data_IF_722310538135
#
_entry.id   IF_722310538135
#
_cell.length_a   1.000
_cell.length_b   1.000
_cell.length_c   1.000
_cell.angle_alpha   90.00
_cell.angle_beta   90.00
_cell.angle_gamma   90.00
#
_symmetry.space_group_name_H-M   'P 1'
#
loop_
_entity.id
_entity.type
_entity.pdbx_description
1 polymer ?
#
# COMPACT_ATOMS: atom_id res chain seq x y z
N UNK A 1 -10.96 -40.23 20.89
CA UNK A 1 -11.71 -39.12 21.13
C UNK A 1 -11.63 -38.09 19.79
N UNK A 2 -12.33 -38.17 19.15
CA UNK A 2 -12.45 -36.54 17.85
C UNK A 2 -13.33 -36.01 18.16
N UNK A 3 -12.51 -34.65 18.17
CA UNK A 3 -13.29 -33.27 18.34
C UNK A 3 -14.20 -33.01 16.96
N UNK A 4 -15.01 -33.38 16.46
CA UNK A 4 -16.09 -32.69 15.64
C UNK A 4 -16.09 -31.25 16.00
N UNK A 5 -16.13 -30.35 15.42
CA UNK A 5 -16.20 -28.91 15.05
C UNK A 5 -16.84 -28.73 14.27
N UNK A 6 -18.62 -29.01 14.44
CA UNK A 6 -19.44 -28.10 13.61
C UNK A 6 -19.44 -26.73 13.80
N UNK A 7 -19.46 -26.18 12.00
CA UNK A 7 -19.52 -24.92 12.22
C UNK A 7 -21.24 -24.26 12.71
N UNK A 8 -21.54 -23.33 13.49
CA UNK A 8 -23.15 -22.44 13.72
C UNK A 8 -23.49 -22.13 12.63
N UNK A 9 -24.72 -22.44 12.33
CA UNK A 9 -25.47 -21.95 10.97
C UNK A 9 -25.74 -20.78 11.15
N UNK A 10 -25.29 -19.61 10.71
CA UNK A 10 -25.76 -17.97 10.43
C UNK A 10 -26.15 -17.98 8.67
N UNK A 11 -27.06 -18.75 8.63
CA UNK A 11 -27.42 -18.51 7.15
C UNK A 11 -27.98 -17.04 6.83
N UNK A 12 -26.61 -16.42 6.55
CA UNK A 12 -26.90 -15.25 5.63
C UNK A 12 -26.86 -15.47 4.02
N UNK A 13 -27.94 -16.20 3.14
CA UNK A 13 -28.26 -16.20 1.68
C UNK A 13 -28.76 -14.74 1.63
N UNK A 14 -27.84 -14.17 1.63
CA UNK A 14 -27.46 -12.99 0.38
C UNK A 14 -26.76 -13.42 -0.72
N UNK A 15 -27.23 -14.18 -1.62
CA UNK A 15 -26.42 -13.96 -3.09
C UNK A 15 -26.23 -12.51 -3.69
N UNK A 16 -26.08 -11.71 -3.20
CA UNK A 16 -25.46 -10.48 -4.12
C UNK A 16 -24.27 -10.73 -5.15
N UNK A 17 -24.92 -11.23 -6.02
CA UNK A 17 -24.60 -11.27 -7.38
C UNK A 17 -23.14 -9.56 -7.26
N UNK A 18 -22.55 -9.53 -8.29
CA UNK A 18 -21.45 -8.53 -8.19
C UNK A 18 -22.20 -8.09 -9.11
N UNK A 19 -23.01 -6.91 -9.34
CA UNK A 19 -23.32 -6.22 -10.57
C UNK A 19 -22.12 -6.19 -11.67
N UNK A 20 -21.93 -6.50 -12.16
CA UNK A 20 -20.94 -5.99 -13.73
C UNK A 20 -19.55 -5.73 -13.12
N UNK A 21 -18.40 -6.50 -12.75
CA UNK A 21 -17.37 -6.81 -13.29
C UNK A 21 -17.03 -8.25 -13.78
N UNK A 22 -17.03 -8.51 -15.25
CA UNK A 22 -17.35 -9.89 -15.63
C UNK A 22 -15.50 -10.27 -15.86
N UNK A 23 -14.96 -10.39 -14.65
CA UNK A 23 -14.13 -11.26 -14.34
C UNK A 23 -13.77 -12.62 -14.49
N UNK A 24 -12.75 -12.64 -15.45
CA UNK A 24 -12.83 -14.18 -16.26
C UNK A 24 -11.88 -15.44 -15.17
N UNK A 25 -12.38 -16.49 -14.30
CA UNK A 25 -11.99 -17.23 -13.78
C UNK A 25 -11.24 -18.35 -14.25
N UNK A 26 -10.03 -19.38 -14.74
CA UNK A 26 -10.31 -20.26 -14.86
C UNK A 26 -9.69 -21.05 -13.56
N UNK A 27 -10.11 -22.12 -13.84
CA UNK A 27 -9.26 -23.31 -12.84
C UNK A 27 -8.75 -24.54 -13.91
N UNK A 28 -7.60 -24.74 -13.50
CA UNK A 28 -6.61 -25.98 -14.05
C UNK A 28 -6.41 -26.62 -12.77
N UNK A 29 -7.17 -28.50 -13.06
CA UNK A 29 -6.11 -29.17 -11.74
C UNK A 29 -4.79 -29.81 -12.64
N UNK A 30 -3.93 -30.24 -11.63
CA UNK A 30 -2.94 -30.94 -12.49
C UNK A 30 -2.90 -31.97 -11.28
N UNK A 31 -2.09 -33.25 -11.86
CA UNK A 31 -1.98 -34.36 -10.67
C UNK A 31 -1.39 -33.54 -9.09
N UNK A 32 -0.54 -32.56 -9.02
CA UNK A 32 0.24 -32.08 -8.21
C UNK A 32 0.07 -30.71 -7.70
N UNK A 33 -0.95 -29.71 -8.49
CA UNK A 33 -1.23 -28.78 -8.66
C UNK A 33 -2.75 -27.79 -8.75
N UNK A 34 -3.36 -26.94 -8.59
CA UNK A 34 -4.82 -26.46 -9.05
C UNK A 34 -4.62 -24.91 -9.37
N UNK A 35 -4.31 -24.95 -10.43
CA UNK A 35 -3.62 -23.35 -11.29
C UNK A 35 -5.20 -22.02 -11.09
N UNK A 36 -5.09 -21.54 -10.48
CA UNK A 36 -6.33 -20.33 -10.37
C UNK A 36 -6.21 -19.22 -11.14
N UNK A 37 -6.50 -18.72 -12.50
CA UNK A 37 -6.32 -17.75 -12.84
C UNK A 37 -7.41 -16.61 -13.07
N UNK A 38 -6.70 -15.47 -12.61
CA UNK A 38 -8.14 -14.60 -12.54
C UNK A 38 -7.76 -13.26 -13.43
N UNK A 39 -8.61 -13.55 -15.15
CA UNK A 39 -8.42 -12.09 -15.67
C UNK A 39 -9.06 -11.10 -15.21
N UNK A 40 -8.88 -9.91 -15.41
CA UNK A 40 -9.78 -8.51 -15.26
C UNK A 40 -10.44 -8.42 -17.06
N UNK A 41 -11.64 -8.26 -17.49
CA UNK A 41 -12.51 -8.42 -18.19
C UNK A 41 -12.16 -7.10 -19.32
N UNK A 42 -11.69 -7.25 -20.68
CA UNK A 42 -10.91 -6.28 -21.78
C UNK A 42 -11.45 -4.90 -21.96
N UNK A 43 -13.28 -4.70 -21.30
CA UNK A 43 -13.92 -3.35 -21.59
C UNK A 43 -14.63 -2.47 -20.37
N UNK A 44 -13.61 -3.44 -19.57
CA UNK A 44 -14.31 -2.51 -18.15
C UNK A 44 -13.56 -1.15 -17.57
N UNK A 45 -14.14 -0.15 -17.33
CA UNK A 45 -13.59 1.14 -16.92
C UNK A 45 -13.32 1.20 -15.48
N UNK A 46 -11.79 0.84 -15.29
CA UNK A 46 -10.88 1.30 -14.19
C UNK A 46 -11.53 1.82 -12.65
N UNK A 47 -11.74 0.92 -11.72
CA UNK A 47 -11.86 1.99 -10.38
C UNK A 47 -11.39 3.34 -10.53
N UNK A 48 -12.16 4.20 -10.00
CA UNK A 48 -11.95 4.87 -9.64
C UNK A 48 -10.07 5.57 -8.48
N UNK A 49 -9.69 5.79 -8.73
CA UNK A 49 -8.71 6.02 -7.39
C UNK A 49 -7.96 6.74 -6.99
N UNK A 50 -8.06 7.29 -5.50
CA UNK A 50 -7.61 7.92 -4.34
C UNK A 50 -6.01 8.30 -4.05
N UNK A 51 -5.31 8.86 -4.49
CA UNK A 51 -4.11 8.75 -4.27
C UNK A 51 -3.83 10.43 -3.76
N UNK A 52 -2.71 9.94 -2.31
CA UNK A 52 -2.39 10.98 -1.35
C UNK A 52 -1.01 10.68 -1.96
N UNK A 53 -0.05 11.94 -2.32
CA UNK A 53 1.26 11.85 -2.49
C UNK A 53 1.72 12.57 -1.06
N UNK A 54 2.93 11.90 -0.29
CA UNK A 54 3.52 12.61 0.94
C UNK A 54 4.68 12.88 0.38
N UNK A 55 5.35 13.93 0.68
CA UNK A 55 6.44 13.89 0.15
C UNK A 55 7.06 14.84 1.39
N UNK A 56 8.21 13.85 1.96
CA UNK A 56 9.03 14.34 2.72
C UNK A 56 9.69 15.68 2.57
N UNK A 57 9.24 16.90 2.80
CA UNK A 57 9.65 18.49 2.81
C UNK A 57 10.94 18.56 4.16
N UNK A 58 11.54 17.86 4.52
CA UNK A 58 12.21 18.68 5.60
C UNK A 58 13.44 18.94 4.65
N UNK A 59 13.82 20.32 5.77
CA UNK A 59 14.27 21.24 4.72
C UNK A 59 15.88 21.07 3.98
N UNK A 60 16.06 19.94 4.09
CA UNK A 60 17.33 19.57 2.63
C UNK A 60 16.47 18.94 1.67
N UNK A 61 15.05 19.04 1.24
CA UNK A 61 14.68 18.78 -0.08
C UNK A 61 14.54 20.25 -1.13
N UNK A 62 14.67 21.61 -0.59
CA UNK A 62 14.63 22.25 -1.21
C UNK A 62 15.41 22.83 -1.84
N UNK A 63 16.78 22.62 -1.57
CA UNK A 63 17.73 22.53 -2.48
C UNK A 63 17.75 21.39 -3.75
N UNK A 64 17.76 21.97 -5.01
CA UNK A 64 18.07 20.59 -6.13
C UNK A 64 18.39 18.89 -5.53
N UNK A 65 17.52 18.15 -5.77
CA UNK A 65 17.45 16.79 -5.42
C UNK A 65 19.59 16.54 -5.82
N UNK A 66 20.02 16.97 -4.72
CA UNK A 66 21.63 17.03 -5.08
C UNK A 66 21.72 15.97 -3.94
N UNK A 67 22.65 14.79 -4.24
CA UNK A 67 22.90 13.93 -3.19
C UNK A 67 23.12 14.03 -2.23
N UNK A 68 23.79 14.18 -1.06
CA UNK A 68 24.09 14.23 -0.34
C UNK A 68 25.30 13.37 0.38
N UNK A 69 26.31 13.75 -0.24
CA UNK A 69 27.51 13.45 0.26
C UNK A 69 28.01 13.77 1.81
N UNK A 70 27.92 12.72 2.93
CA UNK A 70 28.36 12.46 4.01
C UNK A 70 28.57 14.06 5.56
N UNK A 71 28.24 14.95 4.80
CA UNK A 71 28.35 15.94 5.92
C UNK A 71 27.71 17.48 5.46
N UNK A 72 26.12 17.45 5.40
CA UNK A 72 25.49 18.54 5.29
C UNK A 72 24.48 18.58 6.62
N UNK A 73 25.01 19.38 7.27
CA UNK A 73 24.26 19.75 8.80
C UNK A 73 23.05 20.38 8.54
N UNK A 74 22.89 19.91 7.71
CA UNK A 74 20.76 20.83 7.67
C UNK A 74 20.11 19.32 8.38
N UNK A 75 20.00 19.37 9.39
CA UNK A 75 19.39 18.52 10.40
C UNK A 75 17.72 18.68 10.14
N UNK A 76 17.31 18.48 9.18
CA UNK A 76 15.65 19.20 8.82
C UNK A 76 14.97 17.70 9.97
N UNK A 77 13.33 18.13 10.89
CA UNK A 77 13.68 16.74 11.58
C UNK A 77 12.24 16.38 10.92
N UNK A 78 12.80 15.06 9.98
CA UNK A 78 11.79 14.00 9.34
C UNK A 78 10.92 13.07 10.32
N UNK A 79 9.61 14.20 10.34
CA UNK A 79 8.75 13.61 10.92
C UNK A 79 8.33 12.20 10.41
N UNK A 80 8.58 11.23 9.68
CA UNK A 80 7.73 10.52 9.16
C UNK A 80 6.64 9.61 9.14
N UNK A 81 6.61 9.88 10.85
CA UNK A 81 5.74 9.05 11.34
C UNK A 81 3.87 10.14 11.35
N UNK A 82 4.10 11.36 11.26
CA UNK A 82 3.55 12.29 11.23
C UNK A 82 2.85 12.27 9.83
N UNK A 83 3.87 12.61 8.68
CA UNK A 83 3.59 12.33 7.37
C UNK A 83 2.29 11.36 7.22
N UNK A 84 3.01 9.73 7.47
CA UNK A 84 2.22 8.61 7.40
C UNK A 84 0.83 9.14 8.00
N UNK A 85 0.63 8.71 9.03
CA UNK A 85 -0.75 9.29 10.17
C UNK A 85 -1.78 10.39 9.42
N UNK A 86 -1.24 11.79 9.03
CA UNK A 86 -2.09 12.86 8.33
C UNK A 86 -2.40 12.13 6.67
N UNK A 87 -1.43 11.72 6.00
CA UNK A 87 -1.68 11.02 4.96
C UNK A 87 -2.99 9.91 5.03
N UNK A 88 -2.72 8.75 5.40
CA UNK A 88 -3.62 8.13 6.24
C UNK A 88 -5.36 8.87 6.37
N UNK A 89 -5.30 9.24 7.57
CA UNK A 89 -6.21 10.01 7.71
C UNK A 89 -7.14 10.73 7.34
N UNK A 90 -6.14 11.47 6.21
CA UNK A 90 -6.74 12.56 5.07
C UNK A 90 -7.70 11.09 4.14
N UNK A 91 -6.79 10.17 3.16
CA UNK A 91 -7.47 9.08 2.59
C UNK A 91 -8.38 8.69 3.03
N UNK A 92 -8.49 7.89 4.38
CA UNK A 92 -9.87 7.66 5.11
C UNK A 92 -11.04 8.28 5.03
N UNK A 93 -10.71 9.86 5.22
CA UNK A 93 -11.92 10.89 4.86
C UNK A 93 -12.81 10.64 3.55
N UNK A 94 -11.87 10.60 2.40
CA UNK A 94 -11.93 11.35 1.00
C UNK A 94 -12.59 9.91 0.57
N UNK A 95 -12.49 8.60 1.58
CA UNK A 95 -13.12 7.35 0.94
C UNK A 95 -14.88 7.61 0.80
N UNK A 96 -15.49 8.26 -0.59
CA UNK A 96 -16.89 8.47 -0.65
C UNK A 96 -17.50 6.98 -1.06
N UNK A 97 -16.54 5.67 -1.51
CA UNK A 97 -17.25 4.35 -2.04
C UNK A 97 -16.22 3.39 -1.06
N UNK A 98 -16.67 2.24 -1.55
CA UNK A 98 -16.01 0.96 -1.47
C UNK A 98 -15.14 0.62 -2.61
N UNK A 99 -15.36 1.49 -3.70
CA UNK A 99 -15.02 0.51 -5.20
C UNK A 99 -13.80 1.53 -5.43
N UNK A 100 -13.05 2.59 -4.24
CA UNK A 100 -11.96 3.62 -4.75
C UNK A 100 -11.26 2.39 -4.21
N UNK A 101 -10.05 2.61 -5.17
CA UNK A 101 -8.70 2.03 -5.00
C UNK A 101 -7.82 3.24 -4.11
N UNK A 102 -7.81 2.82 -2.88
CA UNK A 102 -6.84 3.98 -2.05
C UNK A 102 -5.00 3.91 -2.04
N UNK A 103 -4.40 4.58 -2.42
CA UNK A 103 -2.92 4.92 -2.36
C UNK A 103 -2.14 6.06 -1.37
N UNK A 104 -1.47 5.52 -1.08
CA UNK A 104 -0.20 6.23 -0.17
C UNK A 104 1.15 6.58 -0.61
N UNK A 105 1.50 7.31 -1.46
CA UNK A 105 2.76 6.95 -1.33
C UNK A 105 3.85 8.06 -0.82
N UNK A 106 4.82 7.94 -0.14
CA UNK A 106 5.72 8.27 1.10
C UNK A 106 6.99 8.06 0.34
N UNK A 107 7.54 9.67 -0.22
CA UNK A 107 8.71 9.69 -0.25
C UNK A 107 9.54 10.35 0.87
N UNK A 108 10.77 9.62 1.38
CA UNK A 108 11.59 9.89 1.95
C UNK A 108 12.95 10.02 1.55
N UNK A 109 14.20 11.00 2.33
CA UNK A 109 15.79 10.94 1.90
C UNK A 109 16.13 10.82 3.02
N UNK A 110 15.64 10.40 4.54
CA UNK A 110 16.58 10.31 5.27
C UNK A 110 15.68 9.20 6.54
N UNK A 111 16.74 9.49 7.60
CA UNK A 111 16.38 7.98 8.82
C UNK A 111 15.17 9.37 9.46
N UNK A 112 14.22 8.92 9.85
CA UNK A 112 13.15 9.45 10.83
C UNK A 112 13.66 9.55 12.34
N UNK A 113 13.69 11.25 13.07
CA UNK A 113 14.41 11.73 13.66
C UNK A 113 13.28 11.89 14.74
N UNK A 114 11.48 11.47 14.55
CA UNK A 114 11.00 11.43 15.75
C UNK A 114 9.78 10.10 15.42
N UNK A 115 9.96 9.26 16.47
CA UNK A 115 9.59 8.24 16.70
C UNK A 115 8.23 7.82 17.79
N UNK A 116 7.15 7.39 16.99
CA UNK A 116 6.12 7.36 18.04
C UNK A 116 6.75 6.65 19.20
N UNK A 117 5.79 6.39 20.42
CA UNK A 117 6.24 5.85 21.72
C UNK A 117 5.90 4.33 21.53
N UNK A 118 5.54 4.01 20.59
CA UNK A 118 5.30 2.23 20.47
C UNK A 118 6.26 1.97 19.06
N UNK A 119 6.57 2.75 18.40
CA UNK A 119 7.65 2.30 17.49
C UNK A 119 6.70 2.71 15.93
N UNK A 120 7.07 2.76 14.74
CA UNK A 120 6.04 3.39 13.71
C UNK A 120 5.20 1.99 13.21
N UNK A 121 5.85 0.52 13.28
CA UNK A 121 5.19 -0.22 13.15
C UNK A 121 3.90 -0.38 13.86
N UNK A 122 3.71 -0.63 15.07
CA UNK A 122 2.82 -0.99 16.43
C UNK A 122 1.94 0.15 15.94
N UNK A 123 2.50 1.44 15.65
CA UNK A 123 1.65 2.29 15.97
C UNK A 123 0.58 2.80 14.21
N UNK A 124 1.28 2.09 13.38
CA UNK A 124 0.34 1.87 12.32
C UNK A 124 -0.61 1.27 12.29
N UNK A 125 -0.45 -0.15 12.59
CA UNK A 125 -1.49 -1.24 12.81
C UNK A 125 -2.20 -0.55 13.29
N UNK A 126 -2.04 -0.17 14.79
CA UNK A 126 -3.39 0.34 15.69
C UNK A 126 -4.24 1.53 15.12
N UNK A 127 -3.21 2.79 13.90
CA UNK A 127 -3.97 3.32 13.14
C UNK A 127 -4.78 2.54 12.16
N UNK A 128 -4.16 1.94 11.54
CA UNK A 128 -5.00 0.98 10.00
C UNK A 128 -6.52 0.32 11.19
N UNK A 129 -5.88 -0.12 12.05
CA UNK A 129 -7.38 -0.95 12.80
C UNK A 129 -8.29 0.11 13.62
N UNK A 130 -7.64 1.35 13.81
CA UNK A 130 -8.59 2.19 14.08
C UNK A 130 -9.72 2.82 13.18
N UNK A 131 -9.19 3.00 11.48
CA UNK A 131 -9.34 3.76 10.57
C UNK A 131 -10.43 2.63 9.88
N UNK A 132 -10.39 1.41 10.17
CA UNK A 132 -11.07 0.46 9.34
C UNK A 132 -10.85 0.64 7.43
N UNK A 133 -10.01 1.29 7.42
CA UNK A 133 -9.50 1.53 5.92
C UNK A 133 -8.47 0.83 5.60
N UNK A 134 -8.31 0.90 3.87
CA UNK A 134 -7.76 -0.38 3.27
C UNK A 134 -7.11 0.61 1.80
N UNK A 135 -5.77 0.96 2.35
CA UNK A 135 -4.71 1.42 1.51
C UNK A 135 -3.73 0.61 1.47
N UNK A 136 -3.27 1.32 0.00
CA UNK A 136 -1.24 0.41 -0.14
C UNK A 136 -0.82 1.61 0.14
N UNK A 137 -0.02 1.15 0.90
CA UNK A 137 1.51 2.13 1.48
C UNK A 137 2.80 1.56 0.15
N UNK A 138 3.62 2.65 -0.45
CA UNK A 138 4.56 2.73 -1.42
C UNK A 138 5.53 3.51 -0.34
N UNK A 139 6.34 3.15 -0.48
CA UNK A 139 7.87 3.75 -0.27
C UNK A 139 8.52 3.89 -0.77
N UNK A 140 9.24 5.22 -0.85
CA UNK A 140 10.54 5.62 -1.85
C UNK A 140 11.38 6.46 -0.81
N UNK A 141 12.43 5.44 -0.87
CA UNK A 141 13.84 5.71 -0.47
C UNK A 141 14.76 6.26 -1.04
N UNK A 142 15.26 8.30 -0.99
CA UNK A 142 15.98 8.52 -1.49
C UNK A 142 17.37 8.72 -1.11
N UNK A 143 18.44 8.24 -2.16
CA UNK A 143 19.96 7.99 -1.34
C UNK A 143 20.33 7.30 -0.53
N UNK A 144 21.49 7.44 0.00
CA UNK A 144 21.78 6.14 1.34
C UNK A 144 21.47 6.48 2.52
N UNK A 145 21.00 7.10 2.85
CA UNK A 145 21.25 7.46 4.74
C UNK A 145 19.75 7.71 4.85
N UNK A 146 19.12 6.43 4.82
CA UNK A 146 17.92 6.07 5.17
C UNK A 146 17.84 4.74 6.04
N UNK A 147 16.93 4.09 6.89
CA UNK A 147 16.04 3.06 6.72
C UNK A 147 15.41 2.53 5.70
N UNK A 148 16.31 1.80 5.33
CA UNK A 148 15.19 1.54 4.02
C UNK A 148 13.92 0.15 4.68
N UNK A 149 15.18 -0.97 5.47
CA UNK A 149 14.32 -2.11 5.93
C UNK A 149 13.15 -1.10 6.96
N UNK A 150 13.14 -0.13 7.50
CA UNK A 150 11.79 0.52 7.76
C UNK A 150 10.86 1.23 7.18
N UNK A 151 11.27 1.09 5.93
CA UNK A 151 10.02 1.33 4.94
C UNK A 151 9.73 0.32 3.92
N UNK A 152 10.59 -0.86 3.94
CA UNK A 152 9.95 -1.75 3.58
C UNK A 152 8.96 -2.29 4.31
N UNK A 153 9.24 -2.49 5.57
CA UNK A 153 8.26 -3.13 6.77
C UNK A 153 6.60 -2.42 6.72
N UNK A 154 7.11 -0.78 6.31
CA UNK A 154 5.84 -0.20 6.24
C UNK A 154 5.18 0.03 5.28
N UNK A 155 5.71 -0.43 3.90
CA UNK A 155 5.13 -0.95 2.62
C UNK A 155 4.14 -2.31 3.22
N UNK A 156 4.97 -3.28 3.39
CA UNK A 156 4.36 -4.76 3.86
C UNK A 156 3.25 -4.64 4.95
N UNK A 157 3.37 -4.02 5.90
CA UNK A 157 1.93 -3.39 6.99
C UNK A 157 0.99 -2.41 5.77
N UNK A 158 1.54 -2.17 5.17
CA UNK A 158 0.16 -1.70 3.72
C UNK A 158 -0.57 -2.62 3.32
N UNK A 159 -1.87 -2.49 2.82
CA UNK A 159 -2.36 -3.22 1.93
C UNK A 159 -2.15 -3.43 0.55
N UNK A 160 -0.80 -4.65 0.36
CA UNK A 160 -0.27 -4.78 -1.00
C UNK A 160 0.37 -3.18 -1.46
N UNK A 161 1.18 -2.91 -0.50
CA UNK A 161 2.02 -1.63 -0.78
C UNK A 161 3.79 -2.31 -1.52
N UNK A 162 4.55 -1.11 -2.46
CA UNK A 162 5.93 -1.59 -2.43
C UNK A 162 7.02 -0.40 -1.80
N UNK A 163 8.35 -1.15 -1.83
CA UNK A 163 8.96 -0.33 -1.28
C UNK A 163 10.29 0.02 -2.78
N UNK A 164 10.46 1.16 -3.33
CA UNK A 164 11.58 1.57 -3.77
C UNK A 164 12.99 2.44 -3.56
N UNK A 165 13.60 1.29 -3.78
CA UNK A 165 14.83 2.41 -3.79
C UNK A 165 15.27 3.31 -4.77
N UNK A 166 15.64 4.44 -4.73
CA UNK A 166 16.00 5.76 -5.51
C UNK A 166 17.48 6.05 -5.35
N UNK A 167 18.53 5.73 -5.79
CA UNK A 167 19.71 6.03 -5.74
C UNK A 167 20.17 7.65 -6.00
N UNK A 168 19.59 8.09 -6.65
CA UNK A 168 19.78 9.53 -7.45
C UNK A 168 18.16 10.00 -8.14
N UNK A 169 18.50 11.61 -8.23
CA UNK A 169 17.32 12.52 -9.04
C UNK A 169 17.23 11.81 -10.47
N UNK A 170 18.05 11.18 -11.12
CA UNK A 170 17.63 10.57 -12.43
C UNK A 170 16.93 9.54 -12.76
N UNK A 171 16.03 8.86 -11.59
CA UNK A 171 15.44 7.43 -12.17
C UNK A 171 14.02 7.99 -10.80
N UNK A 172 13.77 9.18 -9.84
CA UNK A 172 12.75 9.71 -9.30
C UNK A 172 11.67 9.55 -10.72
N UNK A 173 11.55 9.93 -11.46
CA UNK A 173 10.55 10.20 -12.78
C UNK A 173 9.76 9.08 -12.91
N UNK A 174 10.97 8.23 -13.45
CA UNK A 174 10.55 6.88 -14.04
C UNK A 174 9.90 5.22 -12.82
N UNK A 175 10.37 5.94 -11.79
CA UNK A 175 9.96 5.23 -10.43
C UNK A 175 8.72 5.26 -10.06
N UNK A 176 7.98 6.74 -9.77
CA UNK A 176 6.85 7.20 -9.49
C UNK A 176 5.93 7.26 -11.01
N UNK A 177 6.53 7.23 -11.88
CA UNK A 177 6.00 7.01 -13.32
C UNK A 177 5.15 5.47 -13.40
N UNK A 178 5.98 3.95 -12.92
CA UNK A 178 5.49 2.88 -12.65
C UNK A 178 4.85 2.52 -11.80
N UNK A 179 4.98 3.33 -10.48
CA UNK A 179 3.86 3.21 -9.65
C UNK A 179 2.76 3.55 -9.59
N UNK A 180 2.58 4.81 -9.81
CA UNK A 180 1.05 5.37 -10.59
C UNK A 180 0.57 4.87 -11.81
N UNK A 181 1.40 3.87 -12.72
CA UNK A 181 0.94 3.22 -13.76
C UNK A 181 0.37 1.95 -12.89
N UNK A 182 1.10 1.65 -12.33
CA UNK A 182 0.69 -0.07 -11.46
C UNK A 182 -0.78 0.07 -11.10
N UNK A 183 -0.62 1.38 -10.14
CA UNK A 183 -2.17 1.67 -9.24
C UNK A 183 -2.83 2.25 -10.13
N UNK A 184 -2.99 2.76 -11.38
CA UNK A 184 -3.63 2.90 -12.31
C UNK A 184 -4.73 1.69 -12.99
N UNK A 185 -3.57 0.78 -13.37
CA UNK A 185 -3.70 -0.61 -13.94
C UNK A 185 -4.73 -1.47 -13.22
N UNK A 186 -4.56 -1.37 -11.62
CA UNK A 186 -5.21 -2.38 -10.68
C UNK A 186 -6.26 -2.50 -10.74
N UNK A 187 -6.75 -3.76 -11.59
CA UNK A 187 -8.04 -4.04 -11.74
C UNK A 187 -8.73 -4.42 -10.84
N UNK A 188 -8.50 -5.32 -9.22
CA UNK A 188 -9.73 -5.25 -8.33
C UNK A 188 -8.50 -5.35 -7.29
N UNK A 189 -8.86 -4.84 -5.64
CA UNK A 189 -8.02 -4.84 -4.38
C UNK A 189 -8.96 -5.84 -3.76
N UNK A 190 -8.28 -6.28 -2.71
CA UNK A 190 -9.22 -7.09 -1.51
C UNK A 190 -9.85 -8.80 -1.85
N UNK A 191 -9.10 -9.20 -2.81
CA UNK A 191 -9.51 -10.17 -3.41
C UNK A 191 -9.35 -11.55 -2.39
N UNK A 192 -10.21 -12.62 -2.16
CA UNK A 192 -10.32 -13.35 -1.43
C UNK A 192 -10.55 -14.48 -2.48
N UNK A 193 -9.86 -15.44 -1.99
CA UNK A 193 -9.46 -16.94 -3.06
C UNK A 193 -10.65 -17.72 -1.53
N UNK A 194 -11.82 -18.31 -1.55
CA UNK A 194 -11.97 -19.56 -1.14
C UNK A 194 -12.41 -20.86 -1.38
N UNK A 195 -11.36 -21.42 -1.48
CA UNK A 195 -11.44 -23.21 -1.42
C UNK A 195 -12.12 -23.48 -0.86
N UNK A 196 -13.69 -24.61 -1.32
CA UNK A 196 -14.15 -25.73 -0.66
C UNK A 196 -13.97 -27.03 -1.03
N UNK A 197 -14.14 -27.81 -0.28
CA UNK A 197 -14.13 -29.40 -0.58
C UNK A 197 -15.56 -29.96 -0.04
#
# INVERSE_FOLDING_TARGET
MACSVQPSIHSTSSTTKPSSSEITISRSLTEDFVHISIQPSQDEKLSSCNTCCVVDTSGSMSDAAEIQNDKNENSGNTNLWDDLRTGLEHLSKQQDSIKSISALFLLTHGCPTKIPSDGHLVSLEKLKKNLNFLCAINTFGFGYILDSKLLEDIAMLGNSGSYAFIPDGSSVGTIFVNAISTLLTTAATNVQIIYCF
#
